data_IF_195029615514
#
_entry.id   IF_195029615514
#
_cell.length_a   1.000
_cell.length_b   1.000
_cell.length_c   1.000
_cell.angle_alpha   90.00
_cell.angle_beta   90.00
_cell.angle_gamma   90.00
#
_symmetry.space_group_name_H-M   'P 1'
#
loop_
_entity.id
_entity.type
_entity.pdbx_description
1 polymer ?
#
# COMPACT_ATOMS: atom_id res chain seq x y z
N UNK A 1 19.31 36.17 -15.54
CA UNK A 1 19.79 34.53 -14.80
C UNK A 1 18.42 33.84 -15.51
N UNK A 2 18.46 33.06 -16.47
CA UNK A 2 17.05 32.13 -16.04
C UNK A 2 17.43 30.69 -15.03
N UNK A 3 16.50 30.81 -14.45
CA UNK A 3 16.46 29.37 -13.57
C UNK A 3 15.07 28.09 -14.10
N UNK A 4 15.54 27.47 -14.73
CA UNK A 4 14.40 26.13 -15.31
C UNK A 4 14.03 25.39 -14.36
N UNK A 5 12.64 25.75 -14.41
CA UNK A 5 12.22 24.85 -14.11
C UNK A 5 12.02 23.68 -14.68
N UNK A 6 12.63 22.09 -13.70
CA UNK A 6 12.65 21.05 -13.81
C UNK A 6 11.12 20.28 -14.77
N UNK A 7 10.81 20.29 -15.65
CA UNK A 7 9.27 19.88 -15.79
C UNK A 7 9.51 18.21 -15.71
N UNK A 8 9.15 17.89 -14.64
CA UNK A 8 9.14 16.61 -14.13
C UNK A 8 8.05 15.91 -14.95
N UNK A 9 8.54 15.05 -16.18
CA UNK A 9 7.90 14.15 -17.40
C UNK A 9 7.28 12.73 -16.42
N UNK A 10 5.92 13.01 -16.31
CA UNK A 10 4.91 12.34 -15.42
C UNK A 10 4.37 11.58 -16.71
N UNK A 11 4.79 11.15 -17.73
CA UNK A 11 4.27 10.96 -19.21
C UNK A 11 4.02 9.36 -19.78
N UNK A 12 5.15 8.90 -19.44
CA UNK A 12 5.25 7.53 -20.19
C UNK A 12 5.53 6.35 -19.14
N UNK A 13 4.97 6.40 -17.77
CA UNK A 13 4.51 4.94 -16.99
C UNK A 13 3.77 4.51 -16.92
N UNK A 14 2.76 4.37 -17.16
CA UNK A 14 1.31 3.75 -17.18
C UNK A 14 1.17 2.23 -17.64
N UNK A 15 1.74 1.52 -18.24
CA UNK A 15 2.00 0.42 -19.11
C UNK A 15 2.39 -0.48 -18.02
N UNK A 16 3.54 -0.53 -17.43
CA UNK A 16 4.43 -1.03 -16.57
C UNK A 16 3.96 -1.36 -15.21
N UNK A 17 3.61 -0.23 -15.02
CA UNK A 17 2.95 -0.41 -13.31
C UNK A 17 1.91 -1.04 -12.81
N UNK A 18 0.67 -1.62 -14.17
CA UNK A 18 -0.24 -2.19 -14.00
C UNK A 18 0.05 -4.00 -14.04
N UNK A 19 1.17 -4.00 -15.40
CA UNK A 19 1.46 -5.44 -15.32
C UNK A 19 2.64 -5.98 -14.09
N UNK A 20 3.18 -4.94 -13.46
CA UNK A 20 4.11 -5.28 -12.27
C UNK A 20 3.36 -5.44 -11.16
N UNK A 21 1.93 -4.92 -11.04
CA UNK A 21 1.48 -4.78 -10.17
C UNK A 21 0.67 -6.50 -10.29
N UNK A 22 -0.26 -6.96 -11.34
CA UNK A 22 -0.89 -7.99 -11.66
C UNK A 22 0.06 -9.35 -11.31
N UNK A 23 1.38 -8.93 -12.01
CA UNK A 23 2.49 -9.54 -11.67
C UNK A 23 2.93 -10.13 -9.94
N UNK A 24 2.96 -9.09 -9.19
CA UNK A 24 2.95 -8.87 -7.33
C UNK A 24 2.01 -9.56 -7.29
N UNK A 25 1.05 -8.99 -7.80
CA UNK A 25 -0.38 -9.83 -7.02
C UNK A 25 -0.25 -11.99 -7.76
N UNK A 26 0.16 -11.99 -8.43
CA UNK A 26 -0.12 -13.03 -8.86
C UNK A 26 1.04 -14.01 -8.06
N UNK A 27 2.25 -13.43 -7.50
CA UNK A 27 3.39 -14.04 -7.01
C UNK A 27 2.74 -14.19 -5.41
N UNK A 28 2.22 -13.35 -4.62
CA UNK A 28 1.82 -13.28 -3.73
C UNK A 28 0.40 -14.29 -3.81
N UNK A 29 -0.62 -14.57 -4.57
CA UNK A 29 -1.15 -15.66 -4.69
C UNK A 29 -0.47 -17.05 -4.89
N UNK A 30 0.51 -17.28 -5.36
CA UNK A 30 0.95 -18.48 -5.32
C UNK A 30 1.71 -18.66 -4.22
N UNK A 31 2.33 -17.72 -3.44
CA UNK A 31 2.82 -17.93 -2.03
C UNK A 31 2.23 -18.12 -1.11
N UNK A 32 0.49 -17.54 -1.20
CA UNK A 32 -0.67 -18.24 -0.01
C UNK A 32 -1.65 -18.52 -1.00
N UNK A 33 -1.50 -19.81 -1.77
CA UNK A 33 -2.42 -19.98 -2.31
C UNK A 33 -4.18 -20.36 -1.27
N UNK A 34 -4.12 -20.42 -0.22
CA UNK A 34 -5.54 -20.56 0.63
C UNK A 34 -6.03 -19.19 1.53
N UNK A 35 -4.76 -17.87 1.11
CA UNK A 35 -5.56 -16.96 1.64
C UNK A 35 -6.55 -15.91 0.89
N UNK A 36 -7.99 -15.22 1.83
CA UNK A 36 -8.50 -14.64 0.90
C UNK A 36 -7.90 -14.00 -0.24
N UNK A 37 -7.12 -13.61 -0.65
CA UNK A 37 -6.73 -12.58 -1.90
C UNK A 37 -5.90 -13.59 -2.83
N UNK A 38 -5.83 -14.49 -2.67
CA UNK A 38 -6.11 -15.72 -3.49
C UNK A 38 -6.88 -16.25 -4.28
N UNK A 39 -7.99 -16.33 -3.40
CA UNK A 39 -9.56 -17.36 -3.82
C UNK A 39 -10.38 -16.25 -4.18
N UNK A 40 -10.23 -14.75 -3.44
CA UNK A 40 -11.39 -13.69 -3.91
C UNK A 40 -10.83 -12.41 -4.88
N UNK A 41 -9.62 -12.84 -4.93
CA UNK A 41 -9.20 -11.33 -6.03
C UNK A 41 -9.33 -10.21 -6.34
N UNK A 42 -9.08 -9.35 -4.97
CA UNK A 42 -9.84 -8.14 -4.90
C UNK A 42 -8.48 -7.07 -6.17
N UNK A 43 -9.44 -5.98 -6.24
CA UNK A 43 -9.38 -5.26 -6.90
C UNK A 43 -8.54 -4.31 -6.13
N UNK A 44 -7.33 -3.95 -7.19
CA UNK A 44 -6.34 -3.00 -6.86
C UNK A 44 -6.10 -2.07 -7.20
N UNK A 45 -6.07 -0.76 -6.57
CA UNK A 45 -5.58 0.85 -6.95
C UNK A 45 -4.50 1.04 -6.14
N UNK A 46 -3.94 1.98 -7.04
CA UNK A 46 -3.00 2.93 -6.31
C UNK A 46 -3.94 4.37 -5.68
N UNK A 47 -3.60 4.68 -4.67
CA UNK A 47 -3.60 6.41 -4.76
C UNK A 47 -2.47 6.87 -4.04
N UNK A 48 -2.10 7.95 -3.87
CA UNK A 48 -1.36 8.70 -2.99
C UNK A 48 -0.47 8.00 -2.17
N UNK A 49 0.27 7.42 -3.23
CA UNK A 49 1.61 6.25 -3.13
C UNK A 49 1.08 5.22 -2.43
N UNK A 50 -0.16 4.89 -2.15
CA UNK A 50 -0.98 3.45 -1.80
C UNK A 50 -1.19 2.81 -1.92
N UNK A 51 -1.14 1.77 -2.32
CA UNK A 51 -1.84 0.43 -2.69
C UNK A 51 -2.87 -0.19 -1.82
N UNK A 52 -4.20 -0.43 -2.30
CA UNK A 52 -5.37 -0.59 -1.77
C UNK A 52 -5.98 -1.56 -2.62
N UNK A 53 -6.19 -3.00 -1.84
CA UNK A 53 -6.96 -3.98 -2.01
C UNK A 53 -8.10 -3.98 -1.94
N UNK A 54 -9.34 -3.63 -2.74
CA UNK A 54 -10.90 -3.59 -2.04
C UNK A 54 -11.40 -5.06 -3.17
N UNK A 55 -12.46 -5.71 -1.99
CA UNK A 55 -13.60 -6.62 -2.63
C UNK A 55 -15.06 -5.84 -1.82
N UNK A 56 -15.94 -5.52 -3.02
CA UNK A 56 -16.94 -4.75 -2.69
C UNK A 56 -17.42 -4.00 -3.24
N UNK A 57 -18.69 -3.66 -3.29
CA UNK A 57 -19.31 -2.57 -4.50
C UNK A 57 -18.54 -1.27 -3.61
N UNK A 58 -18.27 -0.79 -3.09
CA UNK A 58 -17.45 0.58 -2.41
C UNK A 58 -16.44 0.46 -1.19
N UNK A 59 -15.60 1.29 -0.84
CA UNK A 59 -15.30 1.53 0.52
C UNK A 59 -15.96 1.39 1.86
N UNK A 60 -16.86 2.07 1.64
CA UNK A 60 -17.48 1.79 2.53
C UNK A 60 -18.37 0.26 3.25
N UNK A 61 -18.71 -0.25 2.30
CA UNK A 61 -19.78 -1.28 2.46
C UNK A 61 -18.59 -2.90 2.23
N UNK A 62 -17.52 -2.32 1.61
CA UNK A 62 -16.26 -3.64 0.90
C UNK A 62 -15.21 -3.85 2.05
N UNK A 63 -14.42 -4.69 2.06
CA UNK A 63 -13.46 -5.39 2.82
C UNK A 63 -12.38 -4.25 2.31
N UNK A 64 -11.23 -3.42 2.84
CA UNK A 64 -10.51 -2.71 2.36
C UNK A 64 -9.42 -3.01 2.81
N UNK A 65 -7.68 -3.79 2.30
CA UNK A 65 -6.68 -3.84 2.76
C UNK A 65 -6.09 -2.31 1.64
N UNK A 66 -4.98 -1.74 3.04
CA UNK A 66 -4.40 -0.76 2.55
C UNK A 66 -2.51 -1.15 2.95
N UNK A 67 -1.71 -0.32 2.41
CA UNK A 67 -0.29 -0.70 2.33
C UNK A 67 0.62 0.24 1.11
N UNK A 68 1.79 0.42 1.64
CA UNK A 68 2.90 1.25 0.94
C UNK A 68 3.38 0.23 -0.01
N UNK A 69 3.15 -1.14 -0.32
CA UNK A 69 3.33 -2.51 -1.68
C UNK A 69 1.85 -3.20 -1.54
N UNK A 70 2.20 -3.47 -2.65
CA UNK A 70 0.88 -4.67 -3.01
C UNK A 70 0.76 -5.70 -2.12
N UNK A 71 2.02 -6.51 -1.97
CA UNK A 71 1.85 -7.75 -0.60
C UNK A 71 1.59 -7.38 1.08
N UNK A 72 1.94 -6.04 1.03
CA UNK A 72 1.24 -5.49 2.35
C UNK A 72 -0.14 -4.89 2.36
N UNK A 73 -0.55 -4.44 1.35
CA UNK A 73 -1.78 -4.38 0.76
C UNK A 73 -2.71 -5.50 0.94
N UNK A 74 -2.89 -6.71 0.15
CA UNK A 74 -3.40 -8.14 0.20
C UNK A 74 -3.42 -8.27 1.68
N UNK A 75 -1.86 -8.43 2.13
CA UNK A 75 -2.42 -9.22 3.68
C UNK A 75 -3.24 -8.03 4.77
N UNK A 76 -3.06 -7.19 4.32
CA UNK A 76 -4.08 -6.39 5.42
C UNK A 76 -5.64 -6.90 4.83
N UNK A 77 -5.19 -6.83 3.90
CA UNK A 77 -6.98 -7.32 3.38
C UNK A 77 -7.29 -8.53 3.96
N UNK A 78 -6.08 -9.72 3.40
CA UNK A 78 -6.52 -11.41 4.24
C UNK A 78 -6.74 -11.15 5.48
N UNK A 79 -5.92 -10.28 6.31
CA UNK A 79 -6.73 -10.06 7.92
C UNK A 79 -7.79 -9.54 8.04
N UNK A 80 -8.18 -8.86 7.51
CA UNK A 80 -9.91 -7.62 7.28
C UNK A 80 -10.74 -8.91 6.90
N UNK A 81 -10.46 -9.76 6.19
CA UNK A 81 -11.65 -10.26 5.07
C UNK A 81 -11.75 -11.70 6.60
N UNK A 82 -10.16 -12.31 6.93
CA UNK A 82 -10.85 -13.15 8.48
C UNK A 82 -11.30 -12.70 9.40
N UNK A 83 -10.84 -11.50 9.65
CA UNK A 83 -12.17 -11.33 10.55
C UNK A 83 -13.25 -10.56 10.47
N UNK A 84 -14.18 -10.25 9.65
CA UNK A 84 -15.35 -10.04 8.67
C UNK A 84 -16.31 -10.95 9.10
N UNK A 85 -15.10 -12.74 8.60
CA UNK A 85 -16.41 -13.92 8.81
C UNK A 85 -16.22 -13.89 10.47
N UNK A 86 -15.71 -13.51 11.64
CA UNK A 86 -16.19 -13.60 12.62
C UNK A 86 -17.41 -12.77 13.03
N UNK A 87 -18.93 -13.35 13.15
CA UNK A 87 -19.94 -12.31 13.90
C UNK A 87 -19.79 -11.00 14.35
N UNK A 88 -20.35 -9.96 13.53
CA UNK A 88 -20.09 -8.53 14.48
C UNK A 88 -20.55 -8.55 15.61
N UNK A 89 -20.10 -8.65 16.29
CA UNK A 89 -19.88 -8.00 17.93
C UNK A 89 -20.33 -6.78 18.03
N UNK A 90 -21.46 -5.99 18.01
CA UNK A 90 -21.63 -4.48 17.23
C UNK A 90 -20.90 -3.78 18.15
N UNK A 91 -19.50 -3.72 17.33
CA UNK A 91 -18.74 -2.11 17.44
C UNK A 91 -19.55 -1.64 16.60
N UNK A 92 -20.67 -0.12 16.40
CA UNK A 92 -20.64 0.96 16.02
C UNK A 92 -19.12 1.59 15.72
N UNK A 93 -18.70 2.14 14.38
CA UNK A 93 -17.38 2.79 14.32
C UNK A 93 -16.13 1.64 14.88
N UNK A 94 -15.59 1.11 13.92
CA UNK A 94 -14.62 1.30 13.81
C UNK A 94 -13.77 1.88 12.61
N UNK A 95 -13.64 2.92 12.92
CA UNK A 95 -12.63 3.60 12.74
C UNK A 95 -11.26 3.77 14.25
N UNK A 96 -10.82 2.53 14.06
CA UNK A 96 -9.20 2.73 14.58
C UNK A 96 -8.53 1.71 14.36
N UNK A 97 -6.97 1.43 13.48
CA UNK A 97 -6.16 1.29 13.92
C UNK A 97 -4.78 1.14 13.21
N UNK A 98 -4.11 2.18 12.80
CA UNK A 98 -2.73 2.04 11.88
C UNK A 98 -2.47 3.62 11.62
N UNK A 99 -2.48 3.99 12.88
CA UNK A 99 -1.39 5.35 13.20
C UNK A 99 -0.06 4.61 13.28
N UNK A 100 0.43 4.00 12.21
CA UNK A 100 1.96 3.36 12.55
C UNK A 100 2.67 4.64 11.93
N UNK A 101 3.20 5.26 12.86
CA UNK A 101 4.00 6.61 12.81
C UNK A 101 4.86 6.08 11.71
N UNK A 102 4.65 7.24 10.41
CA UNK A 102 5.79 8.03 9.64
C UNK A 102 7.13 8.36 10.47
N UNK A 103 7.54 7.44 11.09
CA UNK A 103 8.82 7.95 11.64
C UNK A 103 9.75 8.24 10.53
N UNK A 104 9.54 9.59 10.13
CA UNK A 104 10.71 10.54 9.22
C UNK A 104 12.20 9.92 10.00
N UNK A 105 13.19 8.99 9.19
CA UNK A 105 14.60 9.21 9.39
C UNK A 105 15.18 10.12 8.65
N UNK A 106 14.98 11.16 8.54
CA UNK A 106 15.67 12.35 7.75
C UNK A 106 16.44 13.60 8.80
N UNK A 107 17.60 12.74 9.58
CA UNK A 107 18.65 13.22 10.05
C UNK A 107 20.28 13.29 8.97
N UNK A 108 19.67 14.29 7.95
CA UNK A 108 20.43 15.35 7.17
C UNK A 108 21.46 15.96 8.73
N UNK A 109 22.99 16.15 8.49
CA UNK A 109 23.36 17.20 8.88
C UNK A 109 24.69 16.32 8.49
N UNK A 110 25.82 17.03 7.53
CA UNK A 110 26.84 17.38 7.04
C UNK A 110 28.31 17.79 8.52
N UNK A 111 28.81 17.41 8.78
CA UNK A 111 30.11 17.91 8.93
C UNK A 111 31.53 17.21 9.04
N UNK A 112 32.19 18.03 7.63
CA UNK A 112 33.57 17.76 7.20
C UNK A 112 33.86 18.95 7.96
N UNK A 113 35.54 18.66 8.83
CA UNK A 113 36.56 19.44 8.88
C UNK A 113 37.58 18.92 9.60
N UNK A 114 38.50 18.22 9.48
CA UNK A 114 40.14 18.85 9.40
C UNK A 114 40.42 18.71 11.00
N UNK A 115 41.35 18.25 11.75
CA UNK A 115 42.48 18.94 12.56
C UNK A 115 42.95 17.81 13.51
N UNK A 116 44.26 17.15 13.20
CA UNK A 116 45.57 17.36 13.65
C UNK A 116 45.61 16.94 14.86
N UNK A 117 46.49 15.82 15.87
CA UNK A 117 46.88 15.52 16.68
C UNK A 117 48.00 14.75 16.68
#
# INVERSE_FOLDING_TARGET
MKKNNGHISRGRYAPDYASAAIEQMELYCVAHPGSPSAVRRPRLFFRSELWIALLGPSFEEGIVGIGSTIAAALRAFDTQYLAGIRPPVETVGSGRAARRSYRNSKSGLNSRKEASG
#
